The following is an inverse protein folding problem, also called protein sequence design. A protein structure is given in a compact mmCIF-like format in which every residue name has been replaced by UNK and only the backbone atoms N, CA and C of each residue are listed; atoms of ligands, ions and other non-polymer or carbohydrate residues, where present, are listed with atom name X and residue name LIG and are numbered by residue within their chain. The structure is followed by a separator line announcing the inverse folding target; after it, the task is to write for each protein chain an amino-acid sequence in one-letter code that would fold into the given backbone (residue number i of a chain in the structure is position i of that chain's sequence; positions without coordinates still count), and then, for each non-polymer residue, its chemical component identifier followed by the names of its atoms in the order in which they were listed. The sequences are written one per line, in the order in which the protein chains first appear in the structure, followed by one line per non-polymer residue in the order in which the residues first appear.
data_IF_861490982692
#
_entry.id   IF_861490982692
#
_cell.length_a   1.000
_cell.length_b   1.000
_cell.length_c   1.000
_cell.angle_alpha   90.00
_cell.angle_beta   90.00
_cell.angle_gamma   90.00
#
_symmetry.space_group_name_H-M   'P 1'
#
loop_
_entity.id
_entity.type
_entity.pdbx_description
1 polymer ?
#
# COMPACT_ATOMS: atom_id res chain seq x y z
N UNK A 1 -9.76 24.93 50.62
CA UNK A 1 -8.22 25.18 49.94
C UNK A 1 -8.60 24.69 48.32
N UNK A 2 -8.36 25.56 47.13
CA UNK A 2 -9.20 25.57 45.89
C UNK A 2 -7.26 25.05 45.50
N UNK A 3 -6.68 24.00 44.62
CA UNK A 3 -5.99 23.88 44.17
C UNK A 3 -6.29 24.44 42.69
N UNK A 4 -5.23 25.32 42.61
CA UNK A 4 -5.10 25.66 40.97
C UNK A 4 -3.93 25.18 40.19
N UNK A 5 -3.87 23.58 39.58
CA UNK A 5 -2.51 23.71 39.10
C UNK A 5 -2.86 24.31 37.65
N UNK A 6 -1.88 25.42 37.44
CA UNK A 6 -1.17 26.30 36.31
C UNK A 6 -0.57 24.93 35.67
N UNK A 7 -1.08 24.25 34.42
CA UNK A 7 -0.34 23.21 33.79
C UNK A 7 0.18 24.09 33.06
N UNK A 8 0.85 24.92 32.78
CA UNK A 8 1.30 26.09 31.48
C UNK A 8 0.89 25.42 30.37
N UNK A 9 0.83 26.40 29.07
CA UNK A 9 0.67 25.74 27.55
C UNK A 9 1.36 25.13 27.71
N UNK A 10 1.06 23.85 26.98
CA UNK A 10 2.07 23.22 26.57
C UNK A 10 1.33 23.26 24.35
N UNK A 11 2.52 23.19 23.95
CA UNK A 11 2.48 23.54 22.50
C UNK A 11 2.48 22.23 22.05
N UNK A 12 1.38 21.41 21.42
CA UNK A 12 1.59 20.01 20.94
C UNK A 12 2.03 20.96 19.48
N UNK A 13 3.22 20.25 18.64
CA UNK A 13 2.88 20.39 17.53
C UNK A 13 3.08 19.16 16.80
N UNK A 14 1.45 18.65 16.65
CA UNK A 14 1.29 16.90 15.90
C UNK A 14 2.03 17.62 14.48
N UNK A 15 3.45 16.04 14.35
CA UNK A 15 3.83 15.94 12.95
C UNK A 15 2.87 15.60 12.12
N UNK A 16 1.83 15.03 12.28
CA UNK A 16 0.79 14.27 11.34
C UNK A 16 -0.07 15.06 10.75
N UNK A 17 -0.77 15.73 12.05
CA UNK A 17 -2.61 16.18 11.52
C UNK A 17 -2.19 17.39 11.07
N UNK A 18 -2.48 18.07 10.18
CA UNK A 18 -2.76 19.34 9.35
C UNK A 18 -2.92 20.87 10.24
N UNK A 19 -3.18 21.59 10.44
CA UNK A 19 -3.24 22.80 11.18
C UNK A 19 -4.55 23.79 10.54
N UNK A 20 -5.25 23.07 9.46
CA UNK A 20 -6.69 23.32 9.02
C UNK A 20 -7.70 22.63 8.82
N UNK A 21 -8.82 22.30 9.16
CA UNK A 21 -10.03 21.79 8.62
C UNK A 21 -10.55 20.65 9.78
N UNK A 22 -11.01 19.44 9.38
CA UNK A 22 -11.42 18.58 10.20
C UNK A 22 -10.20 17.96 10.82
N UNK A 23 -10.28 17.74 12.33
CA UNK A 23 -9.52 17.45 12.88
C UNK A 23 -8.97 15.91 13.01
N UNK A 24 -8.48 14.93 12.76
CA UNK A 24 -8.19 13.60 12.55
C UNK A 24 -9.24 12.95 13.21
N UNK A 25 -9.81 11.81 12.57
CA UNK A 25 -11.07 10.65 13.19
C UNK A 25 -9.37 9.69 13.61
N UNK A 26 -9.38 8.92 14.82
CA UNK A 26 -8.71 7.74 15.32
C UNK A 26 -9.22 6.55 15.73
N UNK A 27 -8.70 5.32 15.19
CA UNK A 27 -9.31 4.43 15.61
C UNK A 27 -8.04 2.97 16.31
N UNK A 28 -8.47 2.48 16.72
CA UNK A 28 -7.32 1.18 17.42
C UNK A 28 -8.25 -0.22 16.27
N UNK A 29 -6.85 -0.60 15.73
CA UNK A 29 -6.95 -1.72 15.24
C UNK A 29 -5.77 -2.88 15.58
N UNK A 30 -6.23 -4.65 15.22
CA UNK A 30 -4.82 -5.06 15.26
C UNK A 30 -3.84 -4.77 14.00
N UNK A 31 -2.96 -5.17 14.69
CA UNK A 31 -1.44 -4.81 13.61
C UNK A 31 -1.16 -6.84 13.22
N UNK A 32 -0.42 -6.90 12.18
CA UNK A 32 0.21 -7.87 11.64
C UNK A 32 1.31 -7.88 12.38
N UNK A 33 1.55 -9.03 13.55
CA UNK A 33 3.34 -9.47 13.73
C UNK A 33 3.94 -9.51 12.97
N UNK A 34 5.40 -9.36 13.68
CA UNK A 34 6.81 -9.52 12.67
C UNK A 34 6.85 -8.66 11.53
N UNK A 35 6.28 -7.45 11.46
CA UNK A 35 6.48 -6.15 10.74
C UNK A 35 7.49 -5.30 10.83
N UNK A 36 8.20 -5.33 12.07
CA UNK A 36 9.39 -4.84 12.35
C UNK A 36 8.81 -3.51 13.36
N UNK A 37 9.90 -2.67 13.51
CA UNK A 37 9.52 -1.46 13.88
C UNK A 37 8.70 -0.70 12.51
N UNK A 38 7.45 0.01 13.62
CA UNK A 38 6.90 0.92 12.36
C UNK A 38 6.75 2.36 13.02
N UNK A 39 7.38 3.39 11.86
CA UNK A 39 6.87 5.06 12.85
C UNK A 39 5.87 5.30 12.72
N UNK A 40 6.08 6.42 13.23
CA UNK A 40 4.48 7.49 13.01
C UNK A 40 4.51 8.12 11.52
N UNK A 41 3.36 8.20 11.54
CA UNK A 41 3.65 8.35 9.58
C UNK A 41 3.53 7.61 8.78
N UNK A 42 3.19 5.81 9.31
CA UNK A 42 3.36 4.70 8.07
C UNK A 42 2.12 4.77 7.72
N UNK A 43 1.56 4.69 6.28
CA UNK A 43 0.48 4.30 5.93
C UNK A 43 0.04 2.98 5.96
N UNK A 44 -0.86 2.79 6.20
CA UNK A 44 -1.24 1.40 6.72
C UNK A 44 -2.57 0.92 5.61
N UNK A 45 -2.62 -0.39 5.54
CA UNK A 45 -3.55 -1.26 4.58
C UNK A 45 -4.29 -2.35 5.45
N UNK A 46 -5.46 -3.10 4.83
CA UNK A 46 -5.64 -4.04 5.72
C UNK A 46 -4.83 -5.32 4.65
N UNK A 47 -4.93 -6.31 5.63
CA UNK A 47 -4.54 -7.66 4.67
C UNK A 47 -6.20 -8.17 4.61
N UNK A 48 -6.26 -9.61 3.95
CA UNK A 48 -7.21 -10.43 3.39
C UNK A 48 -8.08 -10.81 5.30
N UNK A 49 -7.01 -10.87 6.26
CA UNK A 49 -7.65 -11.07 7.68
C UNK A 49 -8.18 -10.07 8.47
N UNK A 50 -8.46 -8.69 7.52
CA UNK A 50 -8.52 -7.58 8.20
C UNK A 50 -7.85 -7.18 9.65
N UNK A 51 -6.21 -7.26 9.13
CA UNK A 51 -5.46 -6.84 9.84
C UNK A 51 -4.62 -6.05 9.56
N UNK A 52 -4.02 -5.14 10.15
CA UNK A 52 -3.18 -3.89 9.61
C UNK A 52 -1.76 -4.38 8.79
N UNK A 53 -1.56 -4.24 8.25
CA UNK A 53 -0.30 -4.10 7.57
C UNK A 53 0.88 -2.72 6.79
N UNK A 54 1.42 -2.09 6.96
CA UNK A 54 2.27 -1.30 6.60
C UNK A 54 1.82 -1.55 4.62
N UNK A 55 1.62 -0.27 4.33
CA UNK A 55 0.78 0.43 2.82
C UNK A 55 2.47 0.13 2.16
N UNK A 56 2.68 -0.57 1.12
CA UNK A 56 3.54 -1.01 0.11
C UNK A 56 3.31 -0.97 -1.34
N UNK A 57 4.77 -0.96 -1.90
CA UNK A 57 4.56 -1.36 -3.18
C UNK A 57 4.99 -3.11 -3.41
N UNK A 58 4.59 -3.73 -3.89
CA UNK A 58 5.14 -5.32 -4.04
C UNK A 58 5.46 -5.49 -5.05
N UNK A 59 6.31 -6.24 -5.71
CA UNK A 59 7.05 -7.09 -6.66
C UNK A 59 7.40 -8.44 -6.71
N UNK A 60 6.43 -9.09 -7.44
CA UNK A 60 6.21 -10.33 -7.24
C UNK A 60 6.80 -10.97 -8.97
N UNK A 61 8.16 -12.29 -9.05
CA UNK A 61 7.57 -13.10 -10.23
C UNK A 61 6.70 -13.83 -10.57
N UNK A 62 5.70 -13.42 -11.32
CA UNK A 62 4.66 -14.32 -11.53
C UNK A 62 5.01 -15.43 -12.72
N UNK A 63 6.27 -15.53 -13.50
CA UNK A 63 6.09 -16.44 -14.50
C UNK A 63 8.21 -16.50 -14.94
N UNK A 64 8.33 -17.75 -15.67
CA UNK A 64 9.74 -17.18 -16.31
C UNK A 64 9.18 -18.02 -17.68
N UNK A 65 9.97 -16.83 -18.58
CA UNK A 65 9.52 -17.40 -20.23
C UNK A 65 10.24 -18.61 -20.49
N UNK A 66 9.83 -19.42 -21.33
CA UNK A 66 10.63 -20.35 -22.00
C UNK A 66 10.53 -20.68 -23.75
N UNK A 67 10.85 -19.07 -24.58
CA UNK A 67 10.64 -19.76 -25.53
C UNK A 67 9.27 -19.79 -26.23
N UNK A 68 8.61 -20.07 -26.34
CA UNK A 68 7.31 -20.80 -26.53
C UNK A 68 6.02 -20.37 -25.99
N UNK A 69 5.74 -19.86 -24.67
CA UNK A 69 4.58 -19.83 -24.16
C UNK A 69 4.25 -18.67 -24.32
N UNK A 70 3.14 -18.04 -24.31
CA UNK A 70 2.68 -16.37 -24.20
C UNK A 70 1.66 -16.28 -22.38
N UNK A 71 1.38 -17.25 -22.65
CA UNK A 71 -0.02 -17.26 -21.23
C UNK A 71 0.54 -17.56 -19.68
N UNK A 72 0.74 -16.61 -19.04
CA UNK A 72 1.25 -16.61 -17.22
C UNK A 72 -0.36 -16.25 -16.69
N UNK A 73 -0.07 -17.83 -15.39
CA UNK A 73 -1.30 -17.04 -14.53
C UNK A 73 -0.59 -17.06 -13.04
N UNK A 74 -1.05 -16.68 -12.11
CA UNK A 74 -0.56 -16.49 -10.96
C UNK A 74 -1.29 -16.00 -9.65
N UNK A 75 -1.20 -16.03 -8.77
CA UNK A 75 -1.71 -15.25 -7.70
C UNK A 75 -0.73 -14.35 -6.82
N UNK A 76 -0.90 -12.76 -6.97
CA UNK A 76 0.36 -11.87 -6.19
C UNK A 76 0.02 -12.42 -4.85
N UNK A 77 0.82 -12.04 -3.77
CA UNK A 77 1.15 -11.97 -2.38
C UNK A 77 -0.13 -11.04 -1.62
N UNK A 78 -0.24 -9.58 -2.08
CA UNK A 78 -1.15 -8.83 -2.11
C UNK A 78 -2.70 -9.24 -1.92
N UNK A 79 -3.37 -9.30 -1.72
CA UNK A 79 -4.78 -8.81 -0.99
C UNK A 79 -5.26 -7.67 -1.21
N UNK A 80 -6.90 -7.20 -1.64
CA UNK A 80 -7.13 -6.15 -1.40
C UNK A 80 -6.41 -5.18 -2.24
N UNK A 81 -6.15 -5.26 -4.02
CA UNK A 81 -4.93 -4.04 -4.24
C UNK A 81 -5.73 -3.67 -4.65
N UNK A 82 -5.15 -1.96 -4.66
CA UNK A 82 -6.06 -1.12 -5.21
C UNK A 82 -5.86 -1.04 -7.05
N UNK A 83 -7.01 -0.69 -7.18
CA UNK A 83 -7.18 -0.61 -8.81
C UNK A 83 -6.75 0.47 -9.39
N UNK A 84 -6.25 0.11 -10.71
CA UNK A 84 -4.88 0.78 -11.23
C UNK A 84 -3.81 1.14 -11.02
N UNK A 85 -3.10 0.28 -10.19
CA UNK A 85 -2.24 0.02 -9.53
C UNK A 85 -1.63 -0.94 -9.96
N UNK A 86 -1.74 -1.86 -10.79
CA UNK A 86 -0.85 -3.40 -11.11
C UNK A 86 0.01 -3.33 -12.38
N UNK A 87 0.99 -3.30 -12.51
CA UNK A 87 1.50 -3.51 -13.54
C UNK A 87 2.56 -4.80 -13.92
N UNK A 88 2.63 -5.37 -15.08
CA UNK A 88 3.27 -6.50 -15.74
C UNK A 88 4.32 -6.63 -16.56
N UNK A 89 5.46 -6.77 -16.50
CA UNK A 89 6.36 -6.73 -17.50
C UNK A 89 7.02 -8.10 -17.83
N UNK A 90 7.82 -8.73 -18.82
CA UNK A 90 8.78 -9.19 -18.85
C UNK A 90 10.23 -8.34 -19.92
N UNK A 91 9.86 -7.06 -19.60
CA UNK A 91 10.88 -5.89 -20.10
C UNK A 91 10.89 -5.49 -21.75
N UNK A 92 10.16 -6.18 -22.17
CA UNK A 92 9.60 -6.45 -23.92
C UNK A 92 8.06 -5.86 -24.10
N UNK A 93 7.41 -6.30 -23.23
CA UNK A 93 5.31 -5.58 -23.08
C UNK A 93 5.41 -5.77 -21.38
N UNK A 94 4.58 -4.50 -21.61
CA UNK A 94 4.36 -4.02 -20.33
C UNK A 94 3.14 -3.64 -20.37
N UNK A 95 2.66 -4.40 -19.24
CA UNK A 95 0.93 -4.39 -19.18
C UNK A 95 0.44 -2.99 -18.10
N UNK A 96 -0.62 -2.32 -18.49
CA UNK A 96 -1.48 -1.44 -17.61
C UNK A 96 -2.91 -1.95 -16.84
N UNK A 97 -2.87 -1.68 -15.92
CA UNK A 97 -3.98 -1.54 -15.68
C UNK A 97 -5.09 -1.07 -15.27
N UNK A 98 -6.56 -0.78 -16.36
CA UNK A 98 -7.43 0.07 -16.11
C UNK A 98 -8.19 0.43 -15.09
N UNK A 99 -7.46 -0.17 -13.87
CA UNK A 99 -8.27 -0.13 -12.87
C UNK A 99 -10.05 -0.46 -12.72
N UNK A 100 -10.31 -1.71 -14.12
CA UNK A 100 -11.78 -2.06 -14.00
C UNK A 100 -11.33 -3.78 -13.95
N UNK A 101 -10.00 -4.04 -13.67
CA UNK A 101 -9.79 -5.34 -13.80
C UNK A 101 -9.31 -5.95 -14.84
N UNK A 102 -9.12 -5.29 -16.26
CA UNK A 102 -8.56 -5.43 -17.28
C UNK A 102 -6.77 -5.05 -17.29
N UNK A 103 -6.00 -6.06 -17.46
CA UNK A 103 -4.39 -5.30 -18.24
C UNK A 103 -4.37 -5.31 -20.21
N UNK A 104 -3.89 -4.52 -20.06
CA UNK A 104 -3.45 -4.17 -21.20
C UNK A 104 -1.90 -3.88 -21.31
N UNK A 105 -1.53 -4.68 -22.65
CA UNK A 105 -0.30 -4.57 -22.62
C UNK A 105 -0.39 -3.63 -24.10
N UNK A 106 0.97 -3.03 -23.91
CA UNK A 106 1.15 -1.96 -25.03
C UNK A 106 1.81 -2.57 -26.16
N UNK A 107 2.11 -4.10 -26.16
CA UNK A 107 2.36 -4.49 -27.67
C UNK A 107 0.71 -5.41 -27.90
N UNK A 108 0.04 -4.76 -27.16
CA UNK A 108 -1.44 -5.78 -27.66
C UNK A 108 -1.64 -6.72 -26.71
N UNK A 109 -1.04 -7.24 -25.95
CA UNK A 109 -0.97 -8.18 -25.43
C UNK A 109 -2.37 -7.71 -24.31
N UNK A 110 -3.31 -8.88 -23.66
CA UNK A 110 -4.47 -9.02 -22.90
C UNK A 110 -3.86 -9.61 -21.50
N UNK A 111 -4.51 -9.05 -20.48
CA UNK A 111 -5.25 -9.96 -19.27
C UNK A 111 -5.70 -9.30 -18.63
N UNK A 112 -5.71 -10.02 -16.96
CA UNK A 112 -7.63 -10.03 -15.88
C UNK A 112 -6.57 -9.84 -14.54
N UNK A 113 -6.77 -9.24 -13.78
CA UNK A 113 -6.74 -9.29 -12.32
C UNK A 113 -7.87 -9.18 -11.32
N UNK A 114 -7.91 -9.88 -10.26
CA UNK A 114 -9.13 -9.94 -9.75
C UNK A 114 -8.53 -9.18 -8.25
N UNK A 115 -8.79 -8.22 -7.96
CA UNK A 115 -8.24 -7.02 -6.71
C UNK A 115 -8.67 -7.90 -5.22
N UNK A 116 -9.50 -8.86 -5.02
CA UNK A 116 -9.87 -9.24 -3.50
C UNK A 116 -8.86 -10.40 -3.50
N UNK A 117 -8.86 -11.42 -4.62
CA UNK A 117 -7.38 -12.38 -4.15
C UNK A 117 -6.14 -12.92 -5.14
N UNK A 118 -6.22 -11.34 -6.00
CA UNK A 118 -4.96 -11.33 -6.57
C UNK A 118 -4.59 -12.39 -7.70
N UNK A 119 -5.60 -12.56 -8.32
CA UNK A 119 -5.40 -13.80 -9.03
C UNK A 119 -5.36 -13.04 -10.52
N UNK A 120 -4.15 -13.38 -11.35
CA UNK A 120 -3.77 -12.87 -12.38
C UNK A 120 -3.68 -13.71 -13.49
N UNK A 121 -3.79 -12.92 -14.66
CA UNK A 121 -3.94 -13.93 -16.05
C UNK A 121 -3.20 -12.56 -16.90
N UNK A 122 -2.36 -13.37 -17.49
CA UNK A 122 -1.31 -12.17 -18.64
C UNK A 122 -1.35 -13.17 -20.09
N UNK A 123 -1.87 -12.70 -21.11
CA UNK A 123 -1.55 -13.01 -22.33
C UNK A 123 -0.48 -11.98 -23.45
N UNK A 124 0.70 -12.17 -23.12
CA UNK A 124 1.58 -11.79 -23.95
C UNK A 124 1.34 -11.98 -25.69
N UNK A 125 1.43 -10.49 -26.24
CA UNK A 125 1.06 -10.71 -27.54
C UNK A 125 2.79 -11.61 -28.52
N UNK A 126 4.04 -11.60 -28.16
CA UNK A 126 4.53 -12.59 -28.55
C UNK A 126 5.14 -13.68 -27.51
N UNK A 127 5.89 -14.41 -27.96
CA UNK A 127 6.32 -15.66 -26.46
C UNK A 127 7.64 -14.94 -26.09
N UNK A 128 7.47 -15.30 -24.49
CA UNK A 128 8.16 -14.39 -23.86
C UNK A 128 9.57 -15.34 -24.20
N UNK A 129 10.78 -14.34 -24.04
CA UNK A 129 12.21 -14.93 -24.06
C UNK A 129 12.62 -16.03 -23.10
N UNK A 130 13.07 -16.64 -23.59
CA UNK A 130 13.61 -18.31 -22.99
C UNK A 130 14.46 -16.94 -21.26
N UNK A 131 14.59 -17.80 -19.99
CA UNK A 131 15.01 -17.40 -19.09
C UNK A 131 14.54 -15.86 -18.73
N UNK A 132 13.47 -15.47 -18.91
CA UNK A 132 12.98 -13.97 -18.94
C UNK A 132 11.85 -13.98 -17.67
N UNK A 133 12.38 -12.75 -16.74
CA UNK A 133 11.25 -13.03 -15.68
C UNK A 133 10.32 -12.09 -16.15
N UNK A 134 9.15 -12.72 -15.97
CA UNK A 134 7.71 -12.14 -15.50
C UNK A 134 7.37 -11.51 -14.37
N UNK A 135 7.52 -10.11 -13.97
CA UNK A 135 7.21 -9.22 -12.73
C UNK A 135 5.84 -8.61 -12.85
N UNK A 136 5.31 -8.82 -11.72
CA UNK A 136 3.92 -7.94 -11.73
C UNK A 136 4.07 -7.24 -10.05
N UNK A 137 3.98 -6.06 -10.41
CA UNK A 137 4.06 -4.85 -9.19
C UNK A 137 2.69 -4.19 -8.78
N UNK A 138 2.21 -4.20 -7.54
CA UNK A 138 0.78 -3.96 -6.92
C UNK A 138 1.29 -3.07 -5.93
N UNK A 139 0.03 -2.88 -5.37
CA UNK A 139 -0.28 -2.08 -4.29
C UNK A 139 -1.08 -2.15 -3.40
N UNK A 140 -1.42 -2.08 -1.99
CA UNK A 140 -2.64 -2.36 -1.66
C UNK A 140 -3.19 -0.84 -1.77
N UNK A 141 -4.81 -1.17 -0.96
CA UNK A 141 -5.71 -0.03 -0.63
C UNK A 141 -4.97 0.56 0.42
N UNK A 142 -4.84 1.52 0.81
CA UNK A 142 -4.69 2.40 1.67
C UNK A 142 -5.86 2.13 3.03
N UNK A 143 -5.40 2.29 4.35
CA UNK A 143 -6.66 2.03 5.04
C UNK A 143 -6.80 3.17 5.57
N UNK A 144 -5.32 3.94 6.20
CA UNK A 144 -5.33 5.03 7.42
C UNK A 144 -3.40 4.94 7.57
N UNK A 145 -3.36 5.93 8.21
CA UNK A 145 -2.26 6.36 8.77
C UNK A 145 -2.04 6.43 10.14
N UNK A 146 -0.57 5.87 10.56
CA UNK A 146 -0.21 4.81 11.67
C UNK A 146 0.10 6.91 12.51
N UNK A 147 -0.70 6.42 13.87
CA UNK A 147 -0.90 7.95 14.72
C UNK A 147 0.35 7.74 15.48
N UNK A 148 1.15 6.66 16.35
CA UNK A 148 2.27 6.19 16.91
C UNK A 148 2.77 5.21 16.32
N UNK A 149 4.43 5.01 17.06
CA UNK A 149 5.67 4.09 16.49
C UNK A 149 4.88 2.88 17.07
N UNK A 150 4.65 2.04 16.69
CA UNK A 150 4.56 0.50 17.32
C UNK A 150 5.72 -0.25 17.07
N UNK A 151 6.79 -1.17 17.82
CA UNK A 151 6.97 -2.34 17.52
C UNK A 151 6.55 -3.37 17.43
N UNK A 152 6.46 -4.29 16.00
CA UNK A 152 5.91 -5.18 15.85
C UNK A 152 7.00 -6.69 16.01
N UNK A 153 8.09 -6.51 16.55
CA UNK A 153 9.16 -7.34 16.65
C UNK A 153 8.72 -8.45 17.39
N UNK A 154 7.88 -8.88 18.10
CA UNK A 154 7.47 -10.09 18.62
C UNK A 154 5.88 -10.88 18.22
N UNK A 155 6.39 -11.89 18.69
CA UNK A 155 5.19 -12.97 18.23
C UNK A 155 3.70 -12.26 18.90
N UNK A 156 2.92 -11.87 18.27
CA UNK A 156 1.59 -11.67 18.79
C UNK A 156 1.07 -10.59 18.04
N UNK A 157 -0.42 -10.62 18.06
CA UNK A 157 -0.85 -9.17 17.58
C UNK A 157 -0.77 -8.38 18.50
N UNK A 158 -0.21 -6.86 17.70
CA UNK A 158 -0.17 -5.52 18.74
C UNK A 158 -1.63 -4.65 18.14
N UNK A 159 -1.75 -3.94 18.86
CA UNK A 159 -2.76 -2.88 18.09
C UNK A 159 -2.14 -1.49 17.79
N UNK A 160 -2.62 -0.85 16.64
CA UNK A 160 -1.90 0.47 16.33
C UNK A 160 -2.82 0.94 16.16
N UNK A 161 -2.95 2.60 16.76
CA UNK A 161 -3.91 3.53 16.10
C UNK A 161 -3.63 4.37 15.46
N UNK A 162 -4.64 4.30 14.23
CA UNK A 162 -4.73 4.95 13.24
C UNK A 162 -5.15 5.80 12.68
N UNK A 163 -4.83 7.40 11.91
CA UNK A 163 -5.88 7.78 11.73
C UNK A 163 -6.37 7.68 10.08
N UNK A 164 -7.81 7.48 10.06
CA UNK A 164 -8.84 6.80 9.17
C UNK A 164 -9.49 7.84 8.40
N UNK A 165 -9.05 9.09 9.00
CA UNK A 165 -10.12 10.25 8.15
C UNK A 165 -9.73 11.82 9.13
N UNK A 166 -9.43 12.34 7.95
CA UNK A 166 -9.37 14.03 8.12
C UNK A 166 -8.21 14.55 7.43
N UNK A 167 -7.01 15.55 7.98
CA UNK A 167 -6.12 15.85 7.68
C UNK A 167 -4.87 15.68 7.74
N UNK A 168 -3.91 15.38 6.95
CA UNK A 168 -2.43 14.96 7.47
C UNK A 168 -1.56 15.70 6.90
N UNK A 169 -0.09 15.75 7.76
CA UNK A 169 0.84 16.67 6.74
C UNK A 169 1.58 15.50 6.15
N UNK A 170 1.71 16.24 4.51
CA UNK A 170 2.07 15.28 3.65
C UNK A 170 3.67 14.98 3.84
N UNK A 171 4.18 15.52 4.43
CA UNK A 171 5.90 15.75 4.43
C UNK A 171 6.43 14.71 5.32
N UNK A 172 5.04 13.96 6.37
CA UNK A 172 5.08 13.01 7.53
C UNK A 172 4.99 11.55 7.23
N UNK A 173 4.56 11.61 5.88
CA UNK A 173 4.04 10.22 5.43
C UNK A 173 4.75 9.61 4.72
N UNK A 174 4.92 7.80 5.20
CA UNK A 174 5.61 7.00 4.55
C UNK A 174 5.03 5.46 4.08
N UNK A 175 5.65 5.15 3.01
CA UNK A 175 4.74 4.04 2.66
C UNK A 175 6.38 3.16 2.49
N UNK A 176 5.79 1.76 2.20
CA UNK A 176 7.16 0.80 1.95
C UNK A 176 7.54 0.87 0.48
N UNK A 177 8.12 0.71 -0.18
CA UNK A 177 8.61 0.60 -1.45
C UNK A 177 8.81 -1.14 -1.95
N UNK A 178 9.28 -0.92 -3.38
CA UNK A 178 9.80 -2.62 -3.94
C UNK A 178 11.01 -3.55 -3.01
N UNK A 179 11.86 -2.60 -2.39
CA UNK A 179 12.70 -3.08 -1.42
C UNK A 179 12.87 -3.24 0.11
N UNK A 180 11.06 -2.90 0.54
CA UNK A 180 10.70 -2.76 1.80
C UNK A 180 11.74 -1.63 2.41
N UNK A 181 12.06 -0.97 2.50
CA UNK A 181 11.98 0.48 2.60
C UNK A 181 11.44 1.33 2.85
N UNK A 182 11.01 1.85 3.95
CA UNK A 182 10.14 3.13 4.37
C UNK A 182 10.54 4.55 3.44
N UNK A 183 9.60 5.05 2.74
CA UNK A 183 9.79 6.21 1.90
C UNK A 183 8.69 7.34 2.04
N UNK A 184 9.08 8.84 1.59
CA UNK A 184 8.11 9.40 1.53
C UNK A 184 6.49 9.27 0.18
N UNK A 185 5.97 9.55 0.36
CA UNK A 185 4.99 8.87 -0.16
C UNK A 185 4.74 9.21 -1.35
N UNK A 186 4.43 8.83 -2.43
CA UNK A 186 4.05 9.33 -3.85
C UNK A 186 2.57 9.42 -4.14
N UNK A 187 2.76 10.10 -5.38
CA UNK A 187 1.25 10.90 -6.26
C UNK A 187 0.26 9.57 -6.03
N UNK A 188 0.66 8.66 -6.57
CA UNK A 188 -0.35 7.59 -6.55
C UNK A 188 -1.18 7.21 -5.24
N UNK A 189 -0.23 7.11 -3.52
CA UNK A 189 -0.46 7.15 -2.29
C UNK A 189 -1.30 8.07 -1.95
N UNK A 190 -1.17 9.66 -2.76
CA UNK A 190 -1.57 10.43 -2.24
C UNK A 190 -3.00 10.53 -2.57
N UNK A 191 -2.94 9.95 -3.78
CA UNK A 191 -4.74 10.39 -4.09
C UNK A 191 -5.46 9.11 -4.04
N UNK A 192 -4.95 7.90 -3.72
CA UNK A 192 -5.43 6.59 -3.05
C UNK A 192 -6.22 6.88 -1.33
N UNK A 193 -5.34 7.97 -0.57
CA UNK A 193 -5.35 8.67 0.24
C UNK A 193 -6.75 9.34 0.38
N UNK A 194 -6.85 10.38 -0.30
CA UNK A 194 -7.56 11.54 -0.61
C UNK A 194 -9.28 10.66 -0.76
N UNK A 195 -9.06 9.05 -1.79
CA UNK A 195 -9.67 8.56 -1.83
C UNK A 195 -10.64 8.49 -0.73
N UNK A 196 -10.14 7.87 0.27
CA UNK A 196 -10.39 7.22 1.42
C UNK A 196 -10.41 7.60 2.42
N UNK A 197 -10.63 9.29 2.58
CA UNK A 197 -11.05 10.36 3.30
C UNK A 197 -10.24 10.98 3.76
N UNK A 198 -8.60 10.87 3.76
CA UNK A 198 -7.73 11.26 4.26
C UNK A 198 -6.90 12.20 3.33
N UNK A 199 -6.93 13.34 3.73
CA UNK A 199 -6.58 14.48 2.85
C UNK A 199 -5.09 14.93 3.42
N UNK A 200 -3.99 14.77 2.89
CA UNK A 200 -2.68 15.12 2.94
C UNK A 200 -2.29 16.45 2.42
N UNK A 201 -1.64 17.38 2.89
CA UNK A 201 -1.56 18.73 2.97
C UNK A 201 -0.07 18.98 3.00
#
# INVERSE_FOLDING_TARGET
MTWTANLGTQTFTDKIVGAQGHGPFSISWSLKASQGALDRGCLMALNADDVLIPYEIDSKVIGTGNGSTKAYTATLDQKLIQPGSVTVTDTVETFADDGAGNLKGDAAGTGTINYVTGAIAVTFNANVTNLQAITATSRNIPFGVLAFEVSTTTAGEEVGVIYNHGTVKKDSLLMKNTAGAFVAIDETASRALIKAGIYPL
#
